data_IF_592481143179
#
_entry.id   IF_592481143179
#
_cell.length_a   1.000
_cell.length_b   1.000
_cell.length_c   1.000
_cell.angle_alpha   90.00
_cell.angle_beta   90.00
_cell.angle_gamma   90.00
#
_symmetry.space_group_name_H-M   'P 1'
#
loop_
_entity.id
_entity.type
_entity.pdbx_description
1 polymer ?
#
# COMPACT_ATOMS: atom_id res chain seq x y z
N UNK A 1 -4.85 -24.92 -10.68
CA UNK A 1 -5.02 -23.99 -10.62
C UNK A 1 -4.50 -23.25 -9.82
N UNK A 2 -4.70 -22.77 -9.56
CA UNK A 2 -4.66 -22.41 -9.36
C UNK A 2 -3.81 -21.89 -8.91
N UNK A 3 -3.21 -21.68 -9.16
CA UNK A 3 -2.35 -20.87 -8.81
C UNK A 3 -1.81 -19.85 -8.98
N UNK A 4 -2.95 -19.51 -8.84
CA UNK A 4 -2.72 -18.41 -8.42
C UNK A 4 -1.98 -17.85 -8.05
N UNK A 5 -0.69 -17.67 -8.56
CA UNK A 5 0.17 -16.68 -7.56
C UNK A 5 -0.31 -15.79 -7.72
N UNK A 6 -0.06 -15.07 -6.03
CA UNK A 6 -0.05 -13.41 -5.63
C UNK A 6 0.72 -13.05 -6.30
N UNK A 7 0.58 -11.62 -6.84
CA UNK A 7 1.51 -10.24 -7.31
C UNK A 7 2.46 -10.42 -5.73
N UNK A 8 3.86 -10.37 -6.48
CA UNK A 8 5.11 -10.35 -5.28
C UNK A 8 5.35 -9.28 -5.50
N UNK A 9 6.00 -8.36 -4.47
CA UNK A 9 6.47 -6.86 -4.96
C UNK A 9 8.25 -6.94 -5.57
N UNK A 10 8.38 -6.04 -6.25
CA UNK A 10 9.36 -6.60 -7.62
C UNK A 10 9.93 -5.54 -6.45
N UNK A 11 11.58 -5.68 -6.83
CA UNK A 11 12.42 -4.74 -6.37
C UNK A 11 12.33 -3.06 -6.31
N UNK A 12 11.73 -2.68 -7.82
CA UNK A 12 10.91 -1.47 -7.55
C UNK A 12 10.08 -1.28 -6.69
N UNK A 13 9.16 -2.36 -6.73
CA UNK A 13 7.82 -1.65 -5.63
C UNK A 13 8.63 -2.05 -4.24
N UNK A 14 9.34 -2.12 -3.91
CA UNK A 14 10.34 -2.43 -2.66
C UNK A 14 11.08 -1.35 -2.16
N UNK A 15 11.40 -0.78 -3.44
CA UNK A 15 12.28 0.91 -3.50
C UNK A 15 10.80 2.04 -3.13
N UNK A 16 10.56 1.82 -3.57
CA UNK A 16 9.20 2.71 -3.90
C UNK A 16 8.52 2.92 -2.15
N UNK A 17 8.22 1.24 -1.85
CA UNK A 17 7.60 1.56 -0.41
C UNK A 17 8.53 2.16 0.93
N UNK A 18 9.75 1.50 0.43
CA UNK A 18 10.79 2.28 1.14
C UNK A 18 10.85 3.50 1.89
N UNK A 19 10.17 4.44 0.82
CA UNK A 19 10.46 5.62 0.84
C UNK A 19 8.81 6.18 1.44
N UNK A 20 8.06 4.91 2.11
CA UNK A 20 6.66 5.15 2.96
C UNK A 20 6.94 4.65 4.20
N UNK A 21 8.18 3.95 4.67
CA UNK A 21 8.04 3.14 5.95
C UNK A 21 7.46 3.97 6.87
N UNK A 22 7.62 5.16 7.23
CA UNK A 22 7.08 5.81 8.15
C UNK A 22 5.29 5.70 8.28
N UNK A 23 4.74 6.18 7.20
CA UNK A 23 3.14 6.07 6.57
C UNK A 23 3.26 4.40 7.07
N UNK A 24 4.03 3.66 6.31
CA UNK A 24 3.38 2.26 6.41
C UNK A 24 3.17 1.77 8.42
N UNK A 25 4.18 2.36 8.51
CA UNK A 25 4.33 1.56 10.54
C UNK A 25 3.53 2.29 11.07
N UNK A 26 3.06 3.54 11.00
CA UNK A 26 2.05 4.66 11.20
C UNK A 26 0.54 3.40 10.96
N UNK A 27 0.62 3.32 10.25
CA UNK A 27 -0.88 2.85 9.45
C UNK A 27 -1.25 1.35 10.30
N UNK A 28 0.11 0.68 10.72
CA UNK A 28 -0.59 -0.71 11.92
C UNK A 28 -0.49 -0.10 12.62
N UNK A 29 -0.32 0.84 13.36
CA UNK A 29 -0.64 1.59 14.31
C UNK A 29 -1.91 2.24 14.59
N UNK A 30 -2.75 2.12 13.42
CA UNK A 30 -4.23 2.84 13.74
C UNK A 30 -4.40 4.31 12.85
N UNK A 31 -3.38 5.10 12.52
CA UNK A 31 -3.24 6.12 11.77
C UNK A 31 -2.81 6.25 10.91
N UNK A 32 -3.29 7.47 9.90
CA UNK A 32 -2.40 7.64 8.48
C UNK A 32 -1.55 8.96 8.65
N UNK A 33 -0.74 9.13 8.10
CA UNK A 33 0.47 10.70 7.90
C UNK A 33 -0.54 10.95 6.60
N UNK A 34 -0.49 12.29 6.34
CA UNK A 34 -0.87 12.74 5.02
C UNK A 34 -0.36 12.61 3.88
N UNK A 35 -0.83 12.30 2.86
CA UNK A 35 -0.61 11.75 1.83
C UNK A 35 -0.85 12.96 0.78
N UNK A 36 0.11 13.10 -0.17
CA UNK A 36 0.07 13.51 -1.50
C UNK A 36 -0.43 13.19 -2.17
N UNK A 37 -1.39 13.52 -3.62
CA UNK A 37 -2.45 12.93 -4.37
C UNK A 37 -1.48 12.04 -5.49
N UNK A 38 -0.19 12.44 -5.80
CA UNK A 38 1.19 11.86 -6.78
C UNK A 38 1.09 10.71 -5.55
N UNK A 39 1.60 11.15 -4.33
CA UNK A 39 1.53 9.65 -3.05
C UNK A 39 0.44 8.50 -3.36
N UNK A 40 -0.25 8.87 -3.11
CA UNK A 40 -1.51 7.80 -3.36
C UNK A 40 -1.59 7.51 -4.35
N UNK A 41 -1.35 7.87 -6.18
CA UNK A 41 -1.29 7.62 -7.01
C UNK A 41 0.03 6.41 -6.83
N UNK A 42 1.02 6.68 -6.37
CA UNK A 42 2.21 5.68 -6.63
C UNK A 42 1.39 4.49 -5.71
N UNK A 43 1.35 4.52 -4.53
CA UNK A 43 0.84 3.22 -3.77
C UNK A 43 -0.24 3.05 -4.66
N UNK A 44 -1.25 3.30 -5.14
CA UNK A 44 -2.57 2.66 -5.51
C UNK A 44 -1.76 1.66 -6.38
N UNK A 45 -1.14 2.03 -7.18
CA UNK A 45 -0.42 1.25 -8.46
C UNK A 45 0.23 -0.04 -7.78
N UNK A 46 0.75 -0.18 -7.04
CA UNK A 46 1.29 -1.19 -6.09
C UNK A 46 0.01 -2.06 -5.58
N UNK A 47 -0.46 -1.22 -4.96
CA UNK A 47 -2.08 -2.05 -4.27
C UNK A 47 -2.68 -2.61 -5.96
N UNK A 48 -3.11 -1.84 -6.64
CA UNK A 48 -3.85 -2.81 -7.73
C UNK A 48 -3.48 -4.07 -8.38
N UNK A 49 -1.63 -3.78 -8.31
CA UNK A 49 -1.24 -4.87 -8.92
C UNK A 49 -1.54 -6.47 -7.92
N UNK A 50 -1.17 -5.68 -6.50
CA UNK A 50 -1.88 -6.98 -5.42
C UNK A 50 -2.83 -7.95 -5.32
N UNK A 51 -3.73 -6.88 -6.72
CA UNK A 51 -4.87 -7.74 -6.56
C UNK A 51 -6.03 -6.88 -6.14
N UNK A 52 -5.94 -5.64 -5.44
CA UNK A 52 -6.64 -5.12 -4.58
C UNK A 52 -7.30 -3.67 -5.32
N UNK A 53 -8.33 -2.96 -4.47
CA UNK A 53 -8.94 -1.57 -5.23
C UNK A 53 -9.05 -0.93 -4.24
N UNK A 54 -8.34 0.13 -4.04
CA UNK A 54 -8.34 1.76 -3.65
C UNK A 54 -9.95 2.29 -3.96
N UNK A 55 -10.53 1.84 -3.05
CA UNK A 55 -12.48 2.81 -3.14
C UNK A 55 -12.63 3.67 -3.13
N UNK A 56 -11.88 4.58 -2.30
CA UNK A 56 -11.80 5.64 -2.41
C UNK A 56 -10.37 6.92 -1.99
N UNK A 57 -10.05 7.68 -3.04
CA UNK A 57 -8.81 8.25 -2.66
C UNK A 57 -9.35 9.72 -1.39
N UNK A 58 -10.39 9.42 -0.97
CA UNK A 58 -11.25 10.84 -0.04
C UNK A 58 -11.24 9.90 1.01
N UNK A 59 -11.54 8.76 1.02
CA UNK A 59 -11.67 7.88 1.95
C UNK A 59 -10.49 7.61 2.81
N UNK A 60 -10.37 8.21 4.93
CA UNK A 60 -9.53 7.47 5.34
C UNK A 60 -8.89 6.70 5.60
N UNK A 61 -10.51 5.86 6.21
CA UNK A 61 -10.07 4.59 6.22
C UNK A 61 -9.38 3.83 5.49
N UNK A 62 -10.07 3.96 3.78
CA UNK A 62 -9.47 2.87 2.63
C UNK A 62 -8.54 3.14 2.48
N UNK A 63 -7.47 4.48 2.40
CA UNK A 63 -6.39 4.68 2.63
C UNK A 63 -5.44 3.91 3.62
N UNK A 64 -6.30 4.07 5.01
CA UNK A 64 -5.48 3.38 6.06
C UNK A 64 -5.63 1.50 5.97
N UNK A 65 -6.59 1.55 5.37
CA UNK A 65 -6.61 -0.41 4.84
C UNK A 65 -5.55 -0.51 3.88
N UNK A 66 -6.03 0.64 2.54
CA UNK A 66 -4.51 0.51 1.36
C UNK A 66 -3.04 -0.08 2.08
N UNK A 67 -2.75 0.80 3.59
CA UNK A 67 -1.21 1.70 4.03
C UNK A 67 -1.26 0.37 4.81
N UNK A 68 -2.12 -0.75 5.56
CA UNK A 68 -1.84 -1.92 6.45
C UNK A 68 -1.90 -2.90 5.37
N UNK A 69 -2.24 -3.38 4.23
CA UNK A 69 -1.99 -4.64 3.10
C UNK A 69 -0.80 -4.17 2.74
N UNK A 70 -0.16 -2.96 2.22
CA UNK A 70 1.09 -2.63 1.85
C UNK A 70 2.42 -2.99 3.11
N UNK A 71 2.21 -2.81 4.08
CA UNK A 71 3.23 -2.55 5.16
C UNK A 71 3.55 -4.48 5.34
N UNK A 72 2.26 -5.16 5.58
CA UNK A 72 2.07 -6.23 5.32
C UNK A 72 2.87 -7.08 4.58
N UNK A 73 2.72 -7.01 3.11
CA UNK A 73 3.33 -7.33 1.98
C UNK A 73 5.04 -7.02 2.21
N UNK A 74 5.12 -5.53 2.46
CA UNK A 74 6.68 -5.27 2.17
C UNK A 74 6.94 -6.02 3.48
N UNK A 75 6.55 -6.13 4.62
CA UNK A 75 7.45 -7.05 5.56
C UNK A 75 7.70 -6.60 7.11
N UNK A 76 6.83 -5.08 7.28
CA UNK A 76 7.04 -4.32 7.93
C UNK A 76 6.35 -4.96 9.59
#
# INVERSE_FOLDING_TARGET
MSNEQPYKLTTQDKKILSNYELHLKRAKQGYTLGLQSSQITQLEAIYNKLGYSLHSRSCGGCILTMLKILAEKYGI
#
